data_IF_374240653360
#
_entry.id   IF_374240653360
#
_cell.length_a   1.000
_cell.length_b   1.000
_cell.length_c   1.000
_cell.angle_alpha   90.00
_cell.angle_beta   90.00
_cell.angle_gamma   90.00
#
_symmetry.space_group_name_H-M   'P 1'
#
loop_
_entity.id
_entity.type
_entity.pdbx_description
1 polymer ?
#
# COMPACT_ATOMS: atom_id res chain seq x y z
N UNK A 1 1.56 13.63 -7.54
CA UNK A 1 2.20 12.80 -6.79
C UNK A 1 1.36 11.87 -6.36
N UNK A 2 2.32 10.24 -6.27
CA UNK A 2 1.80 9.53 -5.73
C UNK A 2 1.77 9.78 -4.35
N UNK A 3 0.51 8.60 -3.84
CA UNK A 3 -0.12 8.74 -2.29
C UNK A 3 0.65 7.13 -1.94
N UNK A 4 1.27 6.81 -1.03
CA UNK A 4 1.48 5.48 -1.10
C UNK A 4 1.48 5.06 0.35
N UNK A 5 0.12 4.01 0.60
CA UNK A 5 -0.55 3.91 1.40
C UNK A 5 0.15 2.51 2.40
N UNK A 6 0.16 2.68 3.47
CA UNK A 6 0.12 1.71 4.27
C UNK A 6 -0.95 1.54 5.40
N UNK A 7 -1.96 0.70 5.13
CA UNK A 7 -3.56 -0.01 6.15
C UNK A 7 -2.96 -0.33 7.42
N UNK A 8 -1.92 -0.34 7.94
CA UNK A 8 -1.15 -0.56 8.97
C UNK A 8 -0.89 0.85 10.42
N UNK A 9 -1.55 1.90 9.19
CA UNK A 9 -0.46 3.52 9.75
C UNK A 9 -2.29 3.90 10.51
N UNK A 10 -2.62 4.55 11.57
CA UNK A 10 -3.95 4.86 12.23
C UNK A 10 -4.59 5.65 11.39
N UNK A 11 -3.74 6.48 10.84
CA UNK A 11 -4.85 7.67 9.98
C UNK A 11 -5.05 6.76 8.43
N UNK A 12 -4.70 6.13 8.01
CA UNK A 12 -4.94 5.70 7.14
C UNK A 12 -5.69 4.41 6.83
N UNK A 13 -6.15 3.44 7.89
CA UNK A 13 -6.42 2.78 7.97
C UNK A 13 -7.71 2.39 7.36
N UNK A 14 -8.25 2.87 7.27
CA UNK A 14 -9.86 2.90 6.46
C UNK A 14 -9.42 3.96 4.90
N UNK A 15 -10.63 3.65 3.98
CA UNK A 15 -10.61 4.70 2.79
C UNK A 15 -10.71 5.88 3.57
N UNK A 16 -11.69 6.32 3.93
CA UNK A 16 -12.05 7.87 4.78
C UNK A 16 -11.22 8.32 5.70
N UNK A 17 -9.97 7.53 5.86
CA UNK A 17 -8.89 8.35 6.48
C UNK A 17 -8.06 8.50 6.04
N UNK A 18 -7.81 7.62 4.87
CA UNK A 18 -6.88 7.96 3.68
C UNK A 18 -7.29 8.95 3.00
N UNK A 19 -8.39 8.82 2.54
CA UNK A 19 -9.34 9.98 1.68
C UNK A 19 -9.28 11.26 2.57
N UNK A 20 -9.13 11.75 3.82
CA UNK A 20 -9.00 12.81 4.60
C UNK A 20 -7.06 13.04 4.81
N UNK A 21 -6.79 11.70 4.78
CA UNK A 21 -5.59 12.31 5.00
C UNK A 21 -4.52 12.98 3.68
N UNK A 22 -5.37 12.30 2.39
CA UNK A 22 -5.16 13.25 1.22
C UNK A 22 -5.32 14.13 1.05
N UNK A 23 -6.56 14.48 1.19
CA UNK A 23 -7.28 15.73 1.22
C UNK A 23 -6.36 17.01 1.82
N UNK A 24 -5.88 16.57 2.84
CA UNK A 24 -5.10 17.42 3.83
C UNK A 24 -3.63 17.74 3.29
N UNK A 25 -3.12 16.48 2.95
CA UNK A 25 -1.60 16.34 2.09
C UNK A 25 -1.61 17.61 0.82
N UNK A 26 -2.64 17.23 0.38
CA UNK A 26 -2.94 18.41 -1.30
C UNK A 26 -3.24 19.90 -0.75
N UNK A 27 -3.85 20.05 0.38
CA UNK A 27 -4.27 21.05 0.88
C UNK A 27 -2.46 21.85 1.32
N UNK A 28 -1.73 20.98 2.29
CA UNK A 28 -0.60 21.71 2.24
C UNK A 28 0.18 21.74 1.41
N UNK A 29 0.76 21.10 0.56
CA UNK A 29 1.45 21.12 -0.44
C UNK A 29 1.23 21.56 -1.87
N UNK A 30 0.19 21.60 -1.93
CA UNK A 30 -0.28 22.33 -3.75
C UNK A 30 -0.37 20.96 -4.79
N UNK A 31 0.12 20.17 -4.19
CA UNK A 31 0.32 18.66 -5.29
C UNK A 31 -1.03 18.09 -4.98
N UNK A 32 -1.48 17.76 -6.32
CA UNK A 32 -2.36 16.87 -6.80
C UNK A 32 -1.98 15.19 -6.32
N UNK A 33 -2.67 14.58 -5.68
CA UNK A 33 -2.00 12.69 -5.61
C UNK A 33 -2.92 12.70 -7.09
N UNK A 34 -2.52 11.89 -7.55
CA UNK A 34 -2.60 11.36 -9.31
C UNK A 34 -2.34 9.63 -8.93
N UNK A 35 -2.15 8.96 -8.15
CA UNK A 35 -2.22 7.44 -7.96
C UNK A 35 -1.81 7.13 -6.47
N UNK A 36 -2.05 5.55 -6.40
CA UNK A 36 -2.02 5.12 -5.05
C UNK A 36 -1.44 3.70 -5.33
N UNK A 37 -0.80 3.66 -4.63
CA UNK A 37 -0.01 2.38 -4.26
C UNK A 37 0.04 1.60 -2.75
N UNK A 38 -0.45 0.53 -3.13
CA UNK A 38 -0.44 0.09 -1.69
C UNK A 38 0.80 -0.81 -0.86
N UNK A 39 1.69 -0.24 -0.02
CA UNK A 39 2.62 -0.65 0.78
C UNK A 39 2.51 -1.01 2.19
N UNK A 40 1.54 -1.36 1.98
CA UNK A 40 1.09 -2.30 3.90
C UNK A 40 1.96 -3.20 4.52
N UNK A 41 2.66 -2.92 4.91
CA UNK A 41 3.64 -4.00 5.53
C UNK A 41 4.21 -4.06 7.13
N UNK A 42 4.59 -5.37 7.90
CA UNK A 42 5.14 -4.88 8.92
C UNK A 42 6.89 -5.51 8.89
N UNK A 43 7.53 -4.99 7.73
CA UNK A 43 8.58 -5.84 7.19
C UNK A 43 8.94 -7.83 7.28
N UNK A 44 9.25 -7.98 7.57
CA UNK A 44 9.50 -9.81 8.17
C UNK A 44 8.45 -10.03 8.17
N UNK A 45 7.87 -9.92 9.03
CA UNK A 45 6.19 -10.37 9.33
C UNK A 45 5.08 -10.06 8.16
N UNK A 46 5.36 -9.40 7.31
CA UNK A 46 4.31 -9.14 6.23
C UNK A 46 4.23 -10.60 6.16
N UNK A 47 2.44 -10.08 5.50
CA UNK A 47 1.39 -11.53 5.64
C UNK A 47 0.84 -11.07 4.22
N UNK A 48 0.16 -12.19 3.43
CA UNK A 48 -0.62 -11.80 2.55
C UNK A 48 -1.65 -11.57 2.48
N UNK A 49 -2.62 -11.90 3.75
CA UNK A 49 -3.48 -11.31 4.00
C UNK A 49 -3.68 -9.69 4.91
N UNK A 50 -2.18 -9.27 5.25
CA UNK A 50 -1.88 -7.53 5.30
C UNK A 50 -2.02 -6.78 4.21
N UNK A 51 -1.61 -7.48 2.92
CA UNK A 51 -1.24 -7.27 1.57
C UNK A 51 -3.01 -7.14 1.10
N UNK A 52 -3.40 -8.22 1.21
CA UNK A 52 -4.83 -7.91 0.62
C UNK A 52 -5.92 -7.22 1.78
N UNK A 53 -5.60 -7.02 2.71
CA UNK A 53 -6.29 -5.81 3.32
C UNK A 53 -6.00 -4.68 2.87
N UNK A 54 -4.73 -4.14 2.72
CA UNK A 54 -4.18 -3.00 2.06
C UNK A 54 -4.57 -3.07 0.91
N UNK A 55 -5.03 -3.72 0.13
CA UNK A 55 -5.47 -3.77 -1.24
C UNK A 55 -6.78 -3.68 -1.69
N UNK A 56 -7.66 -4.21 -0.57
CA UNK A 56 -8.92 -3.60 -0.60
C UNK A 56 -9.25 -2.21 -0.38
N UNK A 57 -8.70 -1.27 0.78
CA UNK A 57 -8.65 -0.34 1.16
C UNK A 57 -8.06 0.23 -0.08
N UNK A 58 -7.18 0.35 -0.43
CA UNK A 58 -6.76 0.83 -1.78
C UNK A 58 -7.53 1.05 -2.72
N UNK A 59 -8.00 -0.35 -3.01
CA UNK A 59 -8.95 -0.37 -3.98
C UNK A 59 -10.45 0.46 -3.41
N UNK A 60 -11.08 0.73 -2.47
CA UNK A 60 -12.54 1.60 -2.13
C UNK A 60 -12.11 2.79 -2.30
N UNK A 61 -10.33 3.53 -1.63
CA UNK A 61 -10.20 4.69 -2.07
C UNK A 61 -10.12 5.06 -3.01
N UNK A 62 -9.24 4.45 -3.83
CA UNK A 62 -9.51 4.78 -5.70
C UNK A 62 -11.06 4.90 -5.90
N UNK A 63 -11.74 4.34 -5.66
CA UNK A 63 -13.30 4.79 -5.94
C UNK A 63 -13.68 6.08 -5.64
N UNK A 64 -13.26 6.11 -4.71
CA UNK A 64 -13.94 7.22 -3.79
C UNK A 64 -13.28 8.53 -4.52
N UNK A 65 -11.76 8.51 -4.71
CA UNK A 65 -11.36 9.60 -4.70
C UNK A 65 -11.23 9.61 -6.36
N UNK A 66 -11.14 9.05 -7.25
CA UNK A 66 -11.73 8.71 -8.70
C UNK A 66 -10.03 8.81 -8.77
N UNK A 67 -9.56 8.15 -8.51
CA UNK A 67 -7.57 8.00 -8.83
C UNK A 67 -7.09 6.56 -8.97
N UNK A 68 -6.19 6.68 -9.77
CA UNK A 68 -5.84 5.00 -9.96
C UNK A 68 -4.83 4.41 -9.04
N UNK A 69 -5.47 3.56 -8.58
CA UNK A 69 -4.93 2.30 -7.85
C UNK A 69 -3.82 1.24 -9.11
N UNK A 70 -2.40 1.72 -8.60
CA UNK A 70 -1.31 1.43 -9.79
C UNK A 70 -0.71 -0.01 -9.49
N UNK A 71 -0.60 -0.44 -7.99
CA UNK A 71 0.17 -1.44 -7.66
C UNK A 71 0.57 -1.96 -6.39
N UNK A 72 0.57 -3.18 -5.47
CA UNK A 72 0.71 -3.74 -4.59
C UNK A 72 2.49 -3.64 -4.29
N UNK A 73 2.54 -3.29 -3.76
CA UNK A 73 4.50 -3.95 -3.35
C UNK A 73 4.49 -4.52 -2.16
N UNK A 74 5.05 -6.07 -2.41
CA UNK A 74 4.99 -7.02 -2.24
C UNK A 74 6.65 -7.62 -1.67
N UNK A 75 6.94 -7.95 -0.43
CA UNK A 75 8.44 -8.26 -0.17
C UNK A 75 8.15 -9.88 -0.53
N UNK A 76 9.56 -9.62 -1.37
CA UNK A 76 10.13 -10.79 -1.95
C UNK A 76 9.77 -12.45 -1.53
N UNK A 77 10.04 -12.90 0.16
CA UNK A 77 10.14 -13.45 0.48
C UNK A 77 8.52 -14.20 0.16
N UNK A 78 7.24 -13.25 0.00
CA UNK A 78 6.14 -13.48 -0.04
C UNK A 78 5.50 -14.10 -2.04
N UNK A 79 6.42 -14.02 -2.60
CA UNK A 79 6.85 -14.30 -4.20
C UNK A 79 5.51 -15.08 -4.47
N UNK A 80 6.01 -16.63 -4.22
CA UNK A 80 5.30 -17.74 -4.28
C UNK A 80 3.82 -18.04 -4.17
N UNK A 81 3.36 -17.30 -2.60
CA UNK A 81 2.51 -17.22 -2.13
C UNK A 81 1.55 -16.49 -2.57
N UNK A 82 2.08 -15.14 -3.59
CA UNK A 82 1.37 -14.14 -4.54
C UNK A 82 0.82 -14.18 -5.61
N UNK A 83 1.25 -15.92 -5.77
CA UNK A 83 0.41 -16.17 -7.28
C UNK A 83 -0.76 -15.74 -7.57
N UNK A 84 -2.20 -16.08 -7.13
CA UNK A 84 -3.66 -16.05 -7.22
C UNK A 84 -3.20 -14.54 -6.95
N UNK A 85 -2.75 -13.48 -5.83
CA UNK A 85 -2.55 -12.25 -6.10
C UNK A 85 -2.62 -11.26 -7.69
N UNK A 86 -1.58 -11.77 -8.19
CA UNK A 86 -1.22 -11.33 -9.31
C UNK A 86 -2.30 -11.69 -10.42
N UNK A 87 -3.31 -12.96 -10.64
CA UNK A 87 -3.75 -13.13 -11.54
C UNK A 87 -5.02 -11.46 -11.91
N UNK A 88 -5.06 -10.82 -10.44
CA UNK A 88 -6.14 -10.44 -9.84
C UNK A 88 -5.17 -8.94 -9.98
N UNK A 89 -4.31 -8.19 -9.60
CA UNK A 89 -3.58 -6.93 -9.46
C UNK A 89 -2.27 -6.78 -9.64
N UNK A 90 -1.90 -5.88 -9.99
CA UNK A 90 -0.27 -5.48 -10.01
C UNK A 90 0.14 -5.30 -9.01
N UNK A 91 1.81 -5.91 -8.86
CA UNK A 91 2.11 -6.13 -8.07
C UNK A 91 3.79 -5.56 -8.44
N UNK A 92 4.64 -5.27 -7.34
CA UNK A 92 6.31 -4.75 -7.60
C UNK A 92 6.67 -5.74 -5.95
N UNK A 93 7.77 -6.68 -6.43
CA UNK A 93 8.40 -7.22 -5.16
C UNK A 93 9.53 -6.48 -4.97
N UNK A 94 9.88 -6.15 -4.09
CA UNK A 94 10.66 -5.30 -3.29
C UNK A 94 11.80 -6.33 -2.05
N UNK A 95 13.17 -6.50 -2.28
CA UNK A 95 14.31 -7.14 -1.94
C UNK A 95 14.61 -5.96 -0.24
N UNK A 96 15.00 -6.58 0.44
CA UNK A 96 14.97 -5.37 1.84
C UNK A 96 16.31 -6.12 2.18
N UNK A 97 17.32 -4.98 1.74
CA UNK A 97 18.81 -5.11 2.16
C UNK A 97 19.14 -4.79 3.82
N UNK A 98 18.22 -3.67 4.45
CA UNK A 98 18.50 -3.47 5.63
C UNK A 98 17.79 -3.58 6.27
N UNK A 99 18.75 -4.53 6.95
CA UNK A 99 18.55 -5.52 8.24
C UNK A 99 18.25 -4.78 9.87
N UNK A 100 17.38 -5.48 10.56
CA UNK A 100 17.42 -4.69 11.91
C UNK A 100 18.70 -5.80 12.61
N UNK A 101 19.36 -4.89 13.68
CA UNK A 101 20.77 -5.78 14.03
C UNK A 101 20.51 -7.22 15.01
N UNK A 102 19.23 -7.79 14.93
CA UNK A 102 18.77 -8.84 15.99
C UNK A 102 18.24 -9.75 14.50
N UNK A 103 18.48 -9.55 13.31
CA UNK A 103 18.24 -10.09 11.94
C UNK A 103 19.66 -10.26 11.64
N UNK A 104 20.86 -11.27 11.96
CA UNK A 104 21.75 -11.76 11.26
C UNK A 104 21.88 -12.03 9.74
#
# INVERSE_FOLDING_TARGET
MLFVLNANRPYVSTAEGAAFTIKQIEKASRLKVSGIINNSNTGIATTMEEILNGTAIASDLSKQMDIPFLYSCISAHLRESAEQFLSCQNAIFIDRYMKVPWEA
#
